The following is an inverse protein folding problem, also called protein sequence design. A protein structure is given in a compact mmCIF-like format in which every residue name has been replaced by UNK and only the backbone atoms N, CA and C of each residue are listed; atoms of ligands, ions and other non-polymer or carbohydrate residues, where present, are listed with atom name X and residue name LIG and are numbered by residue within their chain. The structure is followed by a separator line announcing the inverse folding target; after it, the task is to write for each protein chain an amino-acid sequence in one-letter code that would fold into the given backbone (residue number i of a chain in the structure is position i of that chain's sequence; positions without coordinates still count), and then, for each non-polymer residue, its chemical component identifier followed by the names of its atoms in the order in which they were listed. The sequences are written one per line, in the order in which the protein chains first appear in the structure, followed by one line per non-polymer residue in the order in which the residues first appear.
data_IF_217691746465
#
_entry.id   IF_217691746465
#
_cell.length_a   1.000
_cell.length_b   1.000
_cell.length_c   1.000
_cell.angle_alpha   90.00
_cell.angle_beta   90.00
_cell.angle_gamma   90.00
#
_symmetry.space_group_name_H-M   'P 1'
#
loop_
_entity.id
_entity.type
_entity.pdbx_description
1 polymer ?
#
# COMPACT_ATOMS: atom_id res chain seq x y z
N UNK A 1 29.79 -6.32 15.52
CA UNK A 1 30.82 -5.72 15.08
C UNK A 1 30.71 -4.70 13.77
N UNK A 2 30.56 -3.09 14.50
CA UNK A 2 30.05 -1.86 13.47
C UNK A 2 31.34 -2.07 12.48
N UNK A 3 31.48 -1.84 11.01
CA UNK A 3 31.78 -1.09 10.18
C UNK A 3 31.01 0.25 9.53
N UNK A 4 31.55 1.13 9.93
CA UNK A 4 31.05 2.42 9.03
C UNK A 4 32.08 2.29 8.06
N UNK A 5 31.64 2.66 7.02
CA UNK A 5 32.23 3.00 5.25
C UNK A 5 31.79 4.53 5.28
N UNK A 6 32.45 5.51 5.74
CA UNK A 6 32.64 6.58 4.77
C UNK A 6 33.59 7.04 4.04
N UNK A 7 32.96 7.56 2.59
CA UNK A 7 33.91 8.06 1.71
C UNK A 7 33.28 9.93 1.11
N UNK A 8 34.18 10.33 1.63
CA UNK A 8 33.70 12.25 1.59
C UNK A 8 34.42 12.06 0.01
N UNK A 9 33.71 12.68 -0.80
CA UNK A 9 34.13 13.60 -1.76
C UNK A 9 33.01 14.82 -2.15
N UNK A 10 33.92 15.97 -1.77
CA UNK A 10 33.89 17.43 -1.98
C UNK A 10 34.27 17.97 -3.19
N UNK A 11 33.33 18.18 -4.43
CA UNK A 11 33.51 19.72 -4.76
C UNK A 11 32.46 20.53 -5.19
N UNK A 12 33.01 22.13 -5.31
CA UNK A 12 32.23 23.66 -5.12
C UNK A 12 31.97 23.76 -6.63
N UNK A 13 30.59 24.15 -6.95
CA UNK A 13 30.44 25.48 -7.67
C UNK A 13 30.90 25.96 -8.91
N UNK A 14 30.01 26.16 -9.68
CA UNK A 14 29.47 27.89 -9.20
C UNK A 14 28.07 28.57 -9.52
N UNK A 15 27.44 29.38 -8.99
CA UNK A 15 26.47 30.74 -8.88
C UNK A 15 26.76 31.30 -10.17
N UNK A 16 25.47 31.93 -10.53
CA UNK A 16 25.50 33.09 -11.58
C UNK A 16 24.53 33.47 -11.23
N UNK A 17 24.84 34.75 -10.44
CA UNK A 17 23.62 35.83 -10.68
C UNK A 17 23.50 36.84 -11.47
N UNK A 18 22.77 37.56 -12.31
CA UNK A 18 22.57 38.70 -13.03
C UNK A 18 20.84 39.08 -12.30
N UNK A 19 21.37 40.27 -11.94
CA UNK A 19 20.90 41.33 -11.57
C UNK A 19 19.86 42.35 -12.63
N UNK A 20 19.08 43.05 -12.26
CA UNK A 20 18.21 44.32 -12.88
C UNK A 20 16.51 44.12 -13.05
N UNK A 21 15.97 44.95 -12.34
CA UNK A 21 15.58 46.44 -12.15
C UNK A 21 14.77 46.67 -13.38
N UNK A 22 13.43 47.91 -13.15
CA UNK A 22 13.30 48.29 -11.75
C UNK A 22 11.86 49.29 -12.60
N UNK A 23 10.56 49.38 -11.68
CA UNK A 23 9.45 50.54 -12.06
C UNK A 23 8.55 50.57 -13.26
N UNK A 24 7.50 50.34 -12.65
CA UNK A 24 6.47 51.63 -12.75
C UNK A 24 5.35 51.43 -11.94
N UNK A 25 4.86 52.64 -11.40
CA UNK A 25 3.68 52.41 -10.69
C UNK A 25 2.15 52.47 -11.51
N UNK A 26 1.22 51.97 -10.97
CA UNK A 26 -0.46 53.02 -10.32
C UNK A 26 -1.36 52.12 -9.57
N UNK A 27 -1.69 52.77 -9.11
CA UNK A 27 -3.02 52.64 -8.04
C UNK A 27 -4.33 53.10 -8.98
N UNK A 28 -5.35 51.86 -8.43
CA UNK A 28 -6.87 52.14 -8.64
C UNK A 28 -7.05 51.61 -7.49
N UNK A 29 -7.98 52.13 -6.86
CA UNK A 29 -8.74 51.67 -5.63
C UNK A 29 -10.68 51.92 -6.21
N UNK A 30 -11.49 50.61 -6.38
CA UNK A 30 -12.71 50.59 -6.05
C UNK A 30 -13.32 49.52 -5.42
N UNK A 31 -13.80 49.76 -4.26
CA UNK A 31 -14.63 49.30 -3.53
C UNK A 31 -15.55 48.35 -3.80
N UNK A 32 -15.92 47.49 -2.99
CA UNK A 32 -17.52 47.09 -2.70
C UNK A 32 -17.97 45.63 -3.28
N UNK A 33 -17.40 44.26 -2.17
CA UNK A 33 -18.85 43.73 -1.65
C UNK A 33 -19.05 42.31 -2.81
N UNK A 34 -18.88 40.94 -2.13
CA UNK A 34 -18.91 39.76 -2.38
C UNK A 34 -18.87 38.72 -1.57
N UNK A 35 -19.48 38.01 -1.11
CA UNK A 35 -19.01 36.76 0.03
C UNK A 35 -18.71 35.75 -1.39
N UNK A 36 -17.26 35.46 -1.50
CA UNK A 36 -16.68 34.50 -2.11
C UNK A 36 -16.37 33.10 -1.05
N UNK A 37 -17.47 32.12 -0.53
CA UNK A 37 -16.91 30.70 -0.27
C UNK A 37 -15.69 30.22 -0.91
N UNK A 38 -14.60 30.57 -0.29
CA UNK A 38 -13.18 29.37 -0.66
C UNK A 38 -13.71 28.28 -0.86
N UNK A 39 -13.61 28.07 -2.33
CA UNK A 39 -13.97 26.29 -2.67
C UNK A 39 -12.25 25.97 -2.54
N UNK A 40 -12.19 25.54 -1.71
CA UNK A 40 -10.97 24.48 -1.26
C UNK A 40 -11.12 23.67 -2.31
N UNK A 41 -9.52 23.19 -2.55
CA UNK A 41 -9.75 21.99 -3.65
C UNK A 41 -10.37 20.70 -3.47
N UNK A 42 -10.97 20.41 -4.76
CA UNK A 42 -11.96 19.41 -4.21
C UNK A 42 -11.36 17.84 -4.67
N UNK A 43 -10.93 16.90 -3.32
CA UNK A 43 -10.63 15.82 -3.30
C UNK A 43 -11.29 15.26 -4.93
N UNK A 44 -11.00 15.05 -5.97
CA UNK A 44 -11.77 14.57 -7.10
C UNK A 44 -11.49 12.99 -6.63
N UNK A 45 -12.47 11.79 -5.92
CA UNK A 45 -12.39 10.60 -6.06
C UNK A 45 -12.78 10.11 -6.61
N UNK A 46 -11.67 9.30 -7.73
CA UNK A 46 -11.86 8.63 -9.11
C UNK A 46 -12.89 7.02 -8.43
N UNK A 47 -13.78 7.11 -9.22
CA UNK A 47 -14.74 6.04 -8.90
C UNK A 47 -13.59 5.02 -9.59
N UNK A 48 -13.87 3.78 -8.31
CA UNK A 48 -13.30 2.35 -8.60
C UNK A 48 -15.16 1.97 -9.69
N UNK A 49 -14.14 0.98 -11.07
CA UNK A 49 -14.82 0.90 -11.78
C UNK A 49 -14.53 -0.90 -12.36
N UNK A 50 -15.47 -1.76 -11.36
CA UNK A 50 -15.46 -3.18 -11.49
C UNK A 50 -16.36 -3.95 -12.69
N UNK A 51 -16.05 -2.80 -14.13
CA UNK A 51 -16.80 -3.81 -15.30
C UNK A 51 -18.52 -3.69 -15.72
N UNK A 52 -19.23 -3.47 -14.58
CA UNK A 52 -20.39 -3.63 -14.24
C UNK A 52 -21.36 -2.64 -13.54
N UNK A 53 -20.82 -1.70 -12.45
CA UNK A 53 -20.84 -0.21 -11.82
C UNK A 53 -19.94 0.55 -11.53
N UNK A 54 -20.11 1.61 -11.89
CA UNK A 54 -19.60 2.56 -11.32
C UNK A 54 -20.05 2.91 -9.79
N UNK A 55 -19.49 1.81 -8.93
CA UNK A 55 -19.64 2.25 -7.32
C UNK A 55 -18.66 3.29 -7.22
N UNK A 56 -19.31 4.74 -7.01
CA UNK A 56 -18.64 5.76 -6.56
C UNK A 56 -17.69 5.02 -4.37
N UNK A 57 -16.72 5.76 -5.09
CA UNK A 57 -16.30 5.29 -3.55
C UNK A 57 -16.55 5.24 -2.48
N UNK A 58 -16.90 4.39 -1.72
CA UNK A 58 -17.50 4.11 -0.55
C UNK A 58 -16.83 4.60 0.55
N UNK A 59 -16.97 6.33 0.60
CA UNK A 59 -16.08 6.91 2.04
C UNK A 59 -17.56 6.70 3.08
N UNK A 60 -16.99 5.98 4.44
CA UNK A 60 -18.08 6.03 5.31
C UNK A 60 -17.22 6.39 5.92
N UNK A 61 -17.57 7.92 7.13
CA UNK A 61 -16.48 8.71 8.12
C UNK A 61 -17.68 8.51 9.41
N UNK A 62 -17.19 7.43 10.38
CA UNK A 62 -17.82 7.35 11.50
C UNK A 62 -17.89 8.52 12.20
N UNK A 63 -17.09 9.56 12.67
CA UNK A 63 -17.03 10.84 12.83
C UNK A 63 -16.72 11.88 11.95
N UNK A 64 -17.54 12.64 11.57
CA UNK A 64 -17.05 14.06 10.78
C UNK A 64 -16.20 15.06 11.15
N UNK A 65 -16.54 15.46 12.31
CA UNK A 65 -15.96 16.19 13.09
C UNK A 65 -14.28 15.92 13.53
N UNK A 66 -13.90 14.98 13.75
CA UNK A 66 -12.74 14.26 14.25
C UNK A 66 -11.89 13.91 13.22
N UNK A 67 -12.77 13.93 12.08
CA UNK A 67 -12.35 13.64 10.25
C UNK A 67 -11.67 14.99 9.91
N UNK A 68 -12.44 15.79 9.98
CA UNK A 68 -12.11 17.31 9.58
C UNK A 68 -11.18 17.85 10.76
N UNK A 69 -11.10 17.70 11.77
CA UNK A 69 -9.58 18.41 12.99
C UNK A 69 -8.68 17.67 12.36
N UNK A 70 -8.35 15.78 11.95
CA UNK A 70 -7.39 15.37 11.23
C UNK A 70 -6.64 15.92 10.28
N UNK A 71 -7.83 15.97 8.85
CA UNK A 71 -7.08 16.29 8.14
C UNK A 71 -6.99 17.97 8.15
N UNK A 72 -7.30 18.92 8.76
CA UNK A 72 -7.01 20.05 8.98
C UNK A 72 -5.27 20.30 9.44
N UNK A 73 -5.52 19.25 10.80
CA UNK A 73 -3.93 19.07 11.38
C UNK A 73 -3.23 18.70 10.17
N UNK A 74 -3.22 17.71 9.41
CA UNK A 74 -2.47 17.40 8.16
C UNK A 74 -2.17 18.67 7.39
N UNK A 75 -3.21 19.38 6.78
CA UNK A 75 -2.79 20.58 6.08
C UNK A 75 -1.80 21.75 6.95
N UNK A 76 -2.22 21.85 8.27
CA UNK A 76 -1.36 22.87 8.73
C UNK A 76 -0.27 22.23 9.23
N UNK A 77 0.47 21.37 9.50
CA UNK A 77 1.80 20.61 9.94
C UNK A 77 2.14 20.03 8.39
N UNK A 78 2.06 19.89 7.11
CA UNK A 78 2.47 19.58 6.16
C UNK A 78 3.59 17.93 6.07
N UNK A 79 3.92 18.17 4.76
CA UNK A 79 4.68 16.60 4.46
C UNK A 79 5.66 16.17 5.55
N UNK A 80 6.60 17.35 5.86
CA UNK A 80 7.95 17.06 6.79
C UNK A 80 7.85 16.46 8.14
N UNK A 81 6.24 16.72 8.63
CA UNK A 81 5.96 15.99 9.71
C UNK A 81 4.64 14.70 9.59
N UNK A 82 4.93 14.45 8.61
CA UNK A 82 4.18 13.12 8.01
C UNK A 82 4.98 11.87 8.19
N UNK A 83 3.81 10.68 8.81
CA UNK A 83 4.63 8.87 8.68
C UNK A 83 3.16 8.83 8.24
N UNK A 84 3.81 7.52 6.77
CA UNK A 84 2.81 6.52 6.42
C UNK A 84 3.10 5.07 7.09
N UNK A 85 2.53 4.61 7.45
CA UNK A 85 2.37 3.11 8.07
C UNK A 85 1.26 2.41 7.22
N UNK A 86 1.47 1.62 6.39
CA UNK A 86 0.42 0.59 5.76
C UNK A 86 0.66 -0.76 5.74
N UNK A 87 -0.66 -1.43 5.80
CA UNK A 87 -0.27 -3.28 5.32
C UNK A 87 -0.34 -3.32 4.28
N UNK A 88 0.40 -4.46 3.57
CA UNK A 88 -0.12 -4.84 2.31
C UNK A 88 -0.97 -5.83 1.56
N UNK A 89 -1.19 -7.01 2.08
CA UNK A 89 -2.02 -7.99 1.75
C UNK A 89 -3.15 -7.43 1.71
N UNK A 90 -3.90 -6.98 0.86
CA UNK A 90 -5.20 -6.22 0.69
C UNK A 90 -5.09 -5.24 0.93
N UNK A 91 -4.48 -4.62 1.45
CA UNK A 91 -4.44 -2.77 1.20
C UNK A 91 -3.37 -2.10 0.50
N UNK A 92 -2.14 -2.69 0.09
CA UNK A 92 -1.78 -2.15 -1.10
C UNK A 92 -2.16 -2.93 -2.46
N UNK A 93 -2.32 -4.07 -2.19
CA UNK A 93 -2.86 -5.11 -3.25
C UNK A 93 -4.34 -5.03 -2.89
N UNK A 94 -5.24 -4.86 -4.36
CA UNK A 94 -6.76 -4.94 -3.46
C UNK A 94 -7.05 -6.67 -3.20
N UNK A 95 -8.49 -6.41 -3.06
CA UNK A 95 -9.28 -7.38 -2.55
C UNK A 95 -9.72 -8.07 -3.74
N UNK A 96 -9.40 -8.30 -4.50
CA UNK A 96 -10.15 -8.73 -5.67
C UNK A 96 -9.25 -8.61 -7.08
N UNK A 97 -9.19 -9.83 -7.89
CA UNK A 97 -8.43 -9.65 -9.08
C UNK A 97 -9.06 -8.56 -9.51
N UNK A 98 -8.60 -7.89 -10.97
CA UNK A 98 -9.05 -6.90 -11.83
C UNK A 98 -9.81 -7.94 -13.02
N UNK A 99 -10.99 -7.87 -12.85
CA UNK A 99 -12.04 -8.57 -14.16
C UNK A 99 -11.75 -8.53 -15.53
N UNK A 100 -11.57 -9.45 -15.89
CA UNK A 100 -11.34 -9.26 -17.74
C UNK A 100 -12.18 -9.45 -18.22
N UNK A 101 -13.05 -10.52 -17.28
CA UNK A 101 -15.08 -10.44 -18.11
C UNK A 101 -15.35 -10.00 -17.06
N UNK A 102 -16.28 -9.00 -17.17
CA UNK A 102 -17.38 -8.69 -16.39
C UNK A 102 -18.36 -9.54 -16.25
N UNK A 103 -18.91 -10.60 -16.92
CA UNK A 103 -19.66 -11.94 -16.01
C UNK A 103 -18.83 -13.00 -15.42
N UNK A 104 -17.60 -13.10 -15.48
CA UNK A 104 -16.87 -14.10 -14.43
C UNK A 104 -17.36 -13.90 -13.24
N UNK A 105 -16.74 -14.51 -12.26
CA UNK A 105 -17.22 -14.64 -10.75
C UNK A 105 -16.09 -14.04 -10.21
N UNK A 106 -16.30 -12.88 -9.01
CA UNK A 106 -15.34 -12.31 -8.52
C UNK A 106 -14.03 -13.67 -7.89
N UNK A 107 -12.86 -13.19 -8.16
CA UNK A 107 -11.61 -13.78 -7.63
C UNK A 107 -11.27 -13.44 -6.55
N UNK A 108 -10.50 -13.62 -5.62
CA UNK A 108 -9.86 -12.41 -4.74
C UNK A 108 -8.39 -12.85 -5.26
N UNK A 109 -7.75 -11.69 -4.64
CA UNK A 109 -6.46 -11.89 -5.00
C UNK A 109 -5.56 -12.31 -3.96
N UNK A 110 -4.39 -13.23 -4.58
CA UNK A 110 -4.03 -13.31 -3.43
C UNK A 110 -3.03 -13.00 -2.25
N UNK A 111 -2.90 -13.24 -1.19
CA UNK A 111 -1.96 -12.86 0.02
C UNK A 111 -0.23 -12.96 -0.59
N UNK A 112 0.59 -12.39 0.05
CA UNK A 112 2.02 -12.85 -0.10
C UNK A 112 1.99 -14.47 0.29
N UNK A 113 1.47 -14.76 1.50
CA UNK A 113 1.20 -16.33 2.40
C UNK A 113 0.53 -17.29 0.26
N UNK A 114 -0.97 -16.90 0.02
CA UNK A 114 -1.35 -17.39 -1.29
C UNK A 114 -0.09 -17.30 -2.09
N UNK A 115 -0.01 -16.11 -2.49
CA UNK A 115 0.77 -16.66 -3.83
C UNK A 115 1.90 -17.48 -3.79
N UNK A 116 2.94 -17.70 -2.61
CA UNK A 116 3.66 -18.22 -2.29
C UNK A 116 3.31 -20.04 -2.32
N UNK A 117 2.42 -20.26 -1.28
CA UNK A 117 2.03 -21.36 -0.73
C UNK A 117 1.27 -22.63 -1.83
N UNK A 118 0.41 -21.62 -2.97
CA UNK A 118 -0.50 -22.41 -3.90
C UNK A 118 0.61 -22.38 -5.90
N UNK A 119 1.81 -21.84 -5.38
CA UNK A 119 2.93 -21.65 -6.36
C UNK A 119 2.88 -23.35 -6.81
N UNK A 120 2.71 -23.04 -8.14
CA UNK A 120 3.46 -24.36 -8.98
C UNK A 120 5.29 -24.82 -8.57
N UNK A 121 5.58 -23.36 -8.16
CA UNK A 121 7.33 -23.67 -8.33
C UNK A 121 7.50 -24.73 -6.65
N UNK A 122 6.53 -24.85 -6.12
CA UNK A 122 6.72 -25.63 -4.65
C UNK A 122 6.12 -27.27 -5.19
N UNK A 123 6.65 -28.20 -4.15
CA UNK A 123 5.74 -29.41 -4.19
C UNK A 123 4.51 -29.04 -3.68
N UNK A 124 3.62 -30.10 -4.74
CA UNK A 124 2.26 -30.44 -4.71
C UNK A 124 1.36 -30.31 -3.09
N UNK A 125 2.59 -30.97 -2.47
CA UNK A 125 2.20 -31.35 -1.43
C UNK A 125 2.29 -29.87 -0.21
N UNK A 126 2.72 -28.97 -0.18
CA UNK A 126 2.59 -27.87 0.24
C UNK A 126 1.31 -27.00 0.20
N UNK A 127 0.84 -26.85 -1.32
CA UNK A 127 -0.59 -26.33 -1.89
C UNK A 127 -1.62 -26.83 -1.04
N UNK A 128 -1.61 -28.35 -0.78
CA UNK A 128 -2.35 -29.19 0.22
C UNK A 128 -2.82 -28.94 1.44
N UNK A 129 -1.55 -28.79 1.94
CA UNK A 129 -1.18 -28.69 3.22
C UNK A 129 -1.62 -27.10 3.21
N UNK A 130 -1.86 -26.07 2.72
CA UNK A 130 -2.14 -24.82 2.79
C UNK A 130 -3.38 -24.64 2.67
N UNK A 131 -4.08 -25.50 1.73
CA UNK A 131 -5.41 -25.44 1.77
C UNK A 131 -6.52 -26.02 2.83
N UNK A 132 -5.56 -27.33 3.46
CA UNK A 132 -6.03 -27.64 4.80
C UNK A 132 -6.10 -26.27 5.60
N UNK A 133 -5.19 -26.10 5.70
CA UNK A 133 -4.48 -24.87 7.26
C UNK A 133 -5.54 -23.85 6.71
N UNK A 134 -5.61 -23.11 5.86
CA UNK A 134 -6.66 -22.21 5.49
C UNK A 134 -7.91 -22.75 5.46
N UNK A 135 -8.91 -23.94 5.27
CA UNK A 135 -10.31 -24.26 5.31
C UNK A 135 -10.36 -24.25 6.84
N UNK A 136 -9.49 -24.65 7.61
CA UNK A 136 -9.65 -25.25 9.14
C UNK A 136 -9.60 -23.41 9.96
N UNK A 137 -8.90 -22.37 9.75
CA UNK A 137 -8.20 -21.47 10.44
C UNK A 137 -9.11 -20.25 9.60
N UNK A 138 -9.03 -19.80 8.46
CA UNK A 138 -9.93 -18.57 7.92
C UNK A 138 -11.42 -18.53 8.28
N UNK A 139 -12.05 -19.41 8.53
CA UNK A 139 -13.66 -19.12 9.40
C UNK A 139 -13.29 -18.69 10.69
N UNK A 140 -11.81 -18.98 11.52
CA UNK A 140 -12.37 -18.53 12.66
C UNK A 140 -11.79 -17.43 12.77
N UNK A 141 -10.57 -16.37 11.94
CA UNK A 141 -10.53 -15.07 11.75
C UNK A 141 -11.47 -14.76 11.27
N UNK A 142 -12.16 -14.93 10.50
CA UNK A 142 -12.96 -14.37 10.26
C UNK A 142 -14.60 -14.04 10.83
N UNK A 143 -14.87 -14.84 11.78
CA UNK A 143 -15.83 -14.84 12.78
C UNK A 143 -16.28 -13.59 13.48
N UNK A 144 -17.39 -13.27 13.07
CA UNK A 144 -18.19 -11.95 13.85
C UNK A 144 -18.02 -12.36 15.50
N UNK A 145 -18.27 -13.38 15.71
CA UNK A 145 -18.57 -13.96 17.55
C UNK A 145 -17.30 -13.72 18.45
N UNK A 146 -16.33 -14.61 17.64
CA UNK A 146 -15.22 -14.73 18.82
C UNK A 146 -14.72 -13.29 18.73
N UNK A 147 -13.95 -13.12 19.92
CA UNK A 147 -13.13 -11.75 19.90
C UNK A 147 -11.83 -11.84 19.77
N UNK A 148 -10.96 -11.21 19.82
CA UNK A 148 -9.85 -10.91 19.12
C UNK A 148 -8.83 -12.02 20.04
N UNK A 149 -9.06 -12.21 21.35
CA UNK A 149 -7.96 -12.86 22.47
C UNK A 149 -8.54 -14.03 22.42
N UNK A 150 -9.53 -14.55 21.98
CA UNK A 150 -10.68 -15.68 21.90
C UNK A 150 -9.36 -16.44 20.39
N UNK A 151 -9.90 -15.55 19.14
CA UNK A 151 -9.02 -15.69 17.95
C UNK A 151 -7.51 -16.13 17.97
N UNK A 152 -6.73 -15.11 18.99
CA UNK A 152 -4.95 -15.25 19.07
C UNK A 152 -4.49 -16.52 19.07
N UNK A 153 -4.85 -17.58 19.74
CA UNK A 153 -4.04 -18.77 20.19
C UNK A 153 -4.16 -19.70 18.71
N UNK A 154 -5.56 -19.46 17.76
CA UNK A 154 -6.12 -20.38 16.81
C UNK A 154 -4.87 -19.68 15.42
N UNK A 155 -4.81 -18.08 15.27
CA UNK A 155 -3.79 -17.61 14.52
C UNK A 155 -2.37 -17.82 14.89
N UNK A 156 -1.98 -17.73 15.85
CA UNK A 156 -0.03 -18.35 16.15
C UNK A 156 -0.93 -19.78 16.02
N UNK A 157 -0.99 -20.31 15.94
CA UNK A 157 -1.36 -21.99 15.78
C UNK A 157 -1.10 -22.19 13.65
N UNK A 158 -2.08 -21.53 13.34
CA UNK A 158 -2.35 -21.19 11.64
C UNK A 158 -0.53 -20.96 11.47
N UNK A 159 0.13 -19.77 11.76
CA UNK A 159 1.31 -19.08 11.69
C UNK A 159 2.33 -20.31 11.74
N UNK A 160 2.02 -20.65 12.96
CA UNK A 160 3.50 -21.82 13.02
C UNK A 160 2.56 -23.05 12.71
N UNK A 161 2.21 -23.36 11.68
CA UNK A 161 1.97 -24.48 10.88
C UNK A 161 2.17 -24.56 9.49
N UNK A 162 1.82 -22.86 9.04
CA UNK A 162 2.08 -22.76 7.34
C UNK A 162 3.89 -22.71 7.49
N UNK A 163 4.14 -21.71 8.65
CA UNK A 163 5.73 -21.63 8.20
C UNK A 163 6.38 -23.27 8.64
N UNK A 164 5.78 -23.80 9.53
CA UNK A 164 6.72 -25.37 9.41
C UNK A 164 6.54 -25.84 7.92
N UNK A 165 5.45 -26.27 7.40
CA UNK A 165 5.59 -26.62 6.15
C UNK A 165 6.37 -25.49 5.19
N UNK A 166 7.16 -24.55 5.30
CA UNK A 166 7.69 -24.16 4.74
C UNK A 166 9.17 -24.40 4.80
N UNK A 167 9.53 -24.89 5.86
CA UNK A 167 10.84 -25.13 6.65
C UNK A 167 10.93 -26.82 6.11
N UNK A 168 9.78 -27.49 6.29
CA UNK A 168 10.25 -29.03 6.12
C UNK A 168 9.92 -29.37 4.51
N UNK A 169 9.38 -28.55 3.65
CA UNK A 169 9.45 -28.20 2.06
C UNK A 169 11.12 -27.78 1.53
N UNK A 170 11.62 -27.30 2.88
CA UNK A 170 13.52 -26.94 2.53
C UNK A 170 13.49 -25.59 1.70
N UNK A 171 11.70 -24.56 1.55
CA UNK A 171 12.11 -23.22 0.89
C UNK A 171 13.51 -22.74 0.48
N UNK A 172 13.65 -22.45 -0.60
CA UNK A 172 14.64 -21.82 -0.70
C UNK A 172 14.38 -20.18 -1.58
N UNK A 173 15.18 -18.97 -1.33
CA UNK A 173 15.30 -17.74 -2.10
C UNK A 173 14.63 -17.64 -3.19
N UNK A 174 15.22 -18.54 -4.10
CA UNK A 174 15.13 -18.66 -5.27
C UNK A 174 13.99 -19.28 -5.86
N UNK A 175 13.18 -20.23 -5.28
CA UNK A 175 11.71 -20.55 -5.20
C UNK A 175 10.93 -19.31 -5.14
N UNK A 176 11.05 -18.81 -3.95
CA UNK A 176 10.38 -17.14 -3.80
C UNK A 176 10.23 -16.37 -5.18
N UNK A 177 11.34 -15.99 -5.62
CA UNK A 177 11.61 -15.46 -6.48
C UNK A 177 10.98 -16.12 -7.67
N UNK A 178 10.96 -17.36 -8.23
CA UNK A 178 10.59 -17.81 -8.95
C UNK A 178 8.54 -17.95 -8.85
N UNK A 179 8.40 -17.93 -7.56
CA UNK A 179 7.25 -18.08 -7.35
C UNK A 179 6.15 -16.90 -7.85
N UNK A 180 7.07 -15.46 -7.33
CA UNK A 180 6.44 -14.23 -7.60
C UNK A 180 6.62 -13.88 -8.81
N UNK A 181 7.87 -14.38 -9.94
CA UNK A 181 7.73 -14.68 -11.28
C UNK A 181 6.91 -14.89 -12.61
N UNK A 182 5.93 -15.85 -11.45
CA UNK A 182 5.50 -16.60 -12.45
C UNK A 182 3.88 -16.63 -11.91
N UNK A 183 3.63 -15.81 -10.45
CA UNK A 183 2.39 -15.64 -10.06
C UNK A 183 1.71 -14.52 -10.71
N UNK A 184 0.61 -14.13 -9.63
CA UNK A 184 0.03 -12.93 -10.71
C UNK A 184 -0.41 -12.37 -9.00
N UNK A 185 0.35 -11.08 -8.73
CA UNK A 185 -0.03 -10.14 -7.77
C UNK A 185 -0.50 -8.59 -8.58
N UNK A 186 -1.39 -8.23 -8.29
CA UNK A 186 -2.02 -6.89 -9.08
C UNK A 186 -1.89 -5.51 -7.56
N UNK A 187 -1.59 -4.14 -7.70
CA UNK A 187 -1.58 -3.22 -6.87
C UNK A 187 -2.59 -2.62 -7.25
N UNK A 188 -3.64 -1.67 -5.98
CA UNK A 188 -4.27 -1.00 -6.16
C UNK A 188 -3.93 0.02 -7.56
N UNK A 189 -5.33 0.79 -7.96
CA UNK A 189 -5.17 1.85 -8.48
C UNK A 189 -4.71 2.81 -7.75
N UNK A 190 -3.77 4.19 -8.25
CA UNK A 190 -2.75 4.74 -7.67
C UNK A 190 -1.92 4.91 -6.38
N UNK A 191 -1.82 2.74 -6.76
CA UNK A 191 -0.29 2.58 -5.60
C UNK A 191 1.15 3.29 -6.73
N UNK A 192 1.58 3.27 -7.54
CA UNK A 192 2.58 4.33 -8.61
C UNK A 192 2.49 5.69 -8.21
N UNK A 193 1.52 6.78 -8.26
CA UNK A 193 1.15 7.73 -8.17
C UNK A 193 1.21 8.21 -6.76
N UNK A 194 0.93 7.61 -5.61
CA UNK A 194 1.29 7.65 -4.14
C UNK A 194 2.59 7.56 -3.91
N UNK A 195 3.01 6.30 -4.12
CA UNK A 195 4.57 5.81 -3.87
C UNK A 195 5.63 6.43 -4.55
N UNK A 196 5.36 7.64 -5.58
CA UNK A 196 6.22 9.00 -6.29
C UNK A 196 5.75 9.90 -5.83
N UNK A 197 4.22 10.24 -4.84
CA UNK A 197 4.05 11.16 -4.42
C UNK A 197 4.88 12.05 -2.81
N UNK A 198 4.63 10.30 -2.26
CA UNK A 198 5.56 10.00 -0.92
C UNK A 198 7.27 10.11 -0.99
N UNK A 199 7.45 10.10 -2.07
CA UNK A 199 9.08 10.09 -2.23
C UNK A 199 9.00 11.37 -2.41
N UNK A 200 8.63 12.06 -3.07
CA UNK A 200 9.02 13.44 -4.12
C UNK A 200 8.74 14.35 -2.67
N UNK A 201 8.12 14.05 -1.80
CA UNK A 201 7.79 15.05 -0.92
C UNK A 201 8.74 14.54 0.60
N UNK A 202 9.34 13.61 0.36
CA UNK A 202 10.56 12.76 1.45
C UNK A 202 9.36 12.46 2.94
N UNK A 203 8.73 12.07 2.47
CA UNK A 203 7.68 11.19 3.47
C UNK A 203 8.30 9.86 4.08
N UNK A 204 8.40 9.80 5.05
CA UNK A 204 8.75 8.91 5.78
C UNK A 204 7.69 7.38 5.47
N UNK A 205 8.04 6.11 4.95
CA UNK A 205 6.84 4.74 4.84
C UNK A 205 7.21 3.71 5.04
N UNK A 206 6.69 3.07 5.56
CA UNK A 206 6.85 1.84 6.53
C UNK A 206 5.64 0.89 5.94
N UNK A 207 6.01 0.17 5.30
CA UNK A 207 4.94 -1.36 5.00
C UNK A 207 4.67 -2.28 6.13
N UNK A 208 4.16 -2.23 6.83
CA UNK A 208 4.10 -3.37 8.02
C UNK A 208 2.89 -4.16 7.87
N UNK A 209 3.27 -5.44 7.09
CA UNK A 209 2.64 -6.50 7.00
C UNK A 209 3.16 -7.92 8.17
N UNK A 210 1.81 -8.55 8.55
CA UNK A 210 2.12 -9.92 8.54
C UNK A 210 2.07 -10.73 7.21
N UNK A 211 2.52 -10.76 6.54
CA UNK A 211 2.67 -11.36 5.30
C UNK A 211 3.95 -12.02 5.16
N UNK A 212 4.52 -12.25 3.89
CA UNK A 212 5.84 -13.08 4.27
C UNK A 212 6.98 -12.03 3.15
N UNK A 213 7.99 -11.67 4.14
CA UNK A 213 8.93 -9.98 3.65
C UNK A 213 9.56 -10.60 2.05
N UNK A 214 10.21 -11.57 2.02
CA UNK A 214 10.60 -12.02 0.98
C UNK A 214 9.57 -12.01 -0.23
N UNK A 215 8.78 -12.59 -0.06
CA UNK A 215 7.46 -12.43 -1.35
C UNK A 215 7.15 -10.61 -1.36
N UNK A 216 6.57 -10.45 -0.94
CA UNK A 216 6.32 -8.38 -0.87
C UNK A 216 7.77 -8.04 -1.09
N UNK A 217 8.92 -7.91 -1.08
CA UNK A 217 10.15 -7.54 -1.16
C UNK A 217 10.83 -7.90 -2.76
N UNK A 218 10.99 -9.10 -3.38
CA UNK A 218 10.46 -9.22 -4.67
C UNK A 218 9.43 -8.52 -5.45
N UNK A 219 7.83 -8.88 -5.42
CA UNK A 219 6.84 -8.42 -5.81
C UNK A 219 7.01 -7.10 -5.93
N UNK A 220 7.45 -6.02 -4.96
CA UNK A 220 7.56 -4.58 -5.05
C UNK A 220 8.70 -4.49 -5.70
N UNK A 221 10.23 -5.23 -6.35
CA UNK A 221 11.12 -4.83 -6.71
C UNK A 221 11.14 -5.14 -8.58
N UNK A 222 9.69 -6.02 -8.89
CA UNK A 222 9.19 -6.38 -10.05
C UNK A 222 8.17 -5.54 -10.25
N UNK A 223 7.42 -5.04 -9.47
CA UNK A 223 6.21 -4.26 -10.01
C UNK A 223 7.03 -2.97 -10.60
N UNK A 224 8.02 -2.54 -9.48
CA UNK A 224 8.96 -0.73 -9.69
C UNK A 224 10.02 -0.87 -10.66
N UNK A 225 10.45 -2.34 -11.28
CA UNK A 225 11.09 -2.75 -12.38
C UNK A 225 10.08 -2.54 -13.81
N UNK A 226 9.40 -2.91 -13.56
CA UNK A 226 8.16 -2.70 -14.99
C UNK A 226 7.68 -1.43 -15.65
#
# INVERSE_FOLDING_TARGET
MWRHITSTYSRLLPLCMVTGGSIFTSRFLARCSGTEASSGPSIQVHSYSDGHQRRGPRMIIGDPNEFARKMKKFTQDGADQLLVIADFDRTLTPYYKQRTDPKAPLEQESSSHGLLMTSSVLQPQVCVGEQELFARFYPIEMSPTLSAEEKLPFMEQWWKSAHALLIDYKLTKKQVEQAVALGSLSFRQGFHPLFKLLHDQQVPTLVFSAGLYDVIHAALEQEFAA
#
